data_IF_106407030926
#
_entry.id   IF_106407030926
#
_cell.length_a   1.000
_cell.length_b   1.000
_cell.length_c   1.000
_cell.angle_alpha   90.00
_cell.angle_beta   90.00
_cell.angle_gamma   90.00
#
_symmetry.space_group_name_H-M   'P 1'
#
loop_
_entity.id
_entity.type
_entity.pdbx_description
1 polymer ?
#
# COMPACT_ATOMS: atom_id res chain seq x y z
N UNK A 1 5.10 -15.72 -17.90
CA UNK A 1 4.01 -15.33 -17.88
C UNK A 1 3.17 -14.67 -16.07
N UNK A 2 3.34 -13.73 -16.21
CA UNK A 2 3.04 -13.60 -14.97
C UNK A 2 1.59 -13.33 -14.55
N UNK A 3 1.09 -13.87 -13.44
CA UNK A 3 -0.52 -13.94 -12.97
C UNK A 3 -0.35 -13.08 -12.01
N UNK A 4 -1.85 -12.09 -12.30
CA UNK A 4 -2.71 -11.13 -11.43
C UNK A 4 -3.15 -11.41 -10.46
N UNK A 5 -3.49 -12.49 -10.50
CA UNK A 5 -4.37 -13.24 -9.35
C UNK A 5 -3.57 -13.63 -8.10
N UNK A 6 -1.93 -14.36 -8.59
CA UNK A 6 -1.10 -14.44 -7.63
C UNK A 6 -0.49 -13.36 -6.80
N UNK A 7 -0.07 -11.78 -7.62
CA UNK A 7 0.34 -10.61 -7.29
C UNK A 7 -1.12 -10.40 -6.22
N UNK A 8 -1.86 -10.33 -6.61
CA UNK A 8 -3.16 -9.67 -5.56
C UNK A 8 -3.19 -10.80 -3.96
N UNK A 9 -2.65 -11.97 -4.38
CA UNK A 9 -3.09 -12.87 -3.24
C UNK A 9 -1.50 -12.71 -2.41
N UNK A 10 -0.85 -12.45 -2.98
CA UNK A 10 0.50 -12.63 -2.04
C UNK A 10 0.59 -11.00 -1.41
N UNK A 11 0.06 -9.74 -2.33
CA UNK A 11 0.33 -8.68 -1.40
C UNK A 11 -1.24 -8.39 -0.41
N UNK A 12 -2.12 -9.27 -0.50
CA UNK A 12 -3.42 -9.08 0.40
C UNK A 12 -2.48 -9.79 1.54
N UNK A 13 -1.85 -11.06 1.14
CA UNK A 13 -0.86 -11.72 2.90
C UNK A 13 0.25 -10.79 3.47
N UNK A 14 1.02 -10.07 2.81
CA UNK A 14 1.87 -9.03 3.04
C UNK A 14 1.24 -8.06 3.77
N UNK A 15 0.23 -7.32 3.03
CA UNK A 15 -0.64 -6.03 3.55
C UNK A 15 -1.21 -6.63 5.09
N UNK A 16 -1.90 -8.09 4.93
CA UNK A 16 -2.47 -8.33 6.20
C UNK A 16 -1.20 -8.72 7.91
N UNK A 17 -0.16 -9.04 7.06
CA UNK A 17 1.09 -9.38 8.22
C UNK A 17 1.88 -7.86 9.00
N UNK A 18 1.42 -7.21 7.86
CA UNK A 18 2.15 -5.29 7.94
C UNK A 18 1.58 -4.73 8.68
N UNK A 19 -0.03 -4.89 8.52
CA UNK A 19 -1.28 -4.21 9.47
C UNK A 19 -1.31 -4.74 10.94
N UNK A 20 -0.92 -6.12 11.21
CA UNK A 20 -1.14 -6.72 11.78
C UNK A 20 0.39 -6.42 13.13
N UNK A 21 1.30 -6.37 12.33
CA UNK A 21 2.45 -6.46 12.88
C UNK A 21 2.76 -4.59 12.83
N UNK A 22 1.85 -4.13 12.99
CA UNK A 22 2.08 -2.52 12.70
C UNK A 22 0.92 -1.02 13.48
N UNK A 23 0.03 -2.72 14.12
CA UNK A 23 -1.47 -2.14 14.59
C UNK A 23 -1.29 -1.11 15.83
N UNK A 24 -0.47 -1.03 16.62
CA UNK A 24 -0.15 0.18 17.58
C UNK A 24 0.16 1.58 17.34
N UNK A 25 1.01 1.52 16.82
CA UNK A 25 1.44 2.70 16.10
C UNK A 25 0.64 3.20 14.87
N UNK A 26 -0.14 2.39 14.25
CA UNK A 26 -1.37 2.72 12.72
C UNK A 26 -2.56 3.35 13.86
N UNK A 27 -2.74 2.74 14.93
CA UNK A 27 -3.74 3.45 15.70
C UNK A 27 -3.20 4.67 16.27
N UNK A 28 -1.85 4.98 16.68
CA UNK A 28 -1.26 6.13 17.76
C UNK A 28 -1.51 7.37 16.62
N UNK A 29 -1.33 7.05 15.21
CA UNK A 29 -1.34 8.31 13.93
C UNK A 29 -2.56 8.18 13.76
N UNK A 30 -3.58 7.28 13.95
CA UNK A 30 -4.85 7.16 13.12
C UNK A 30 -6.14 8.01 14.10
N UNK A 31 -5.69 8.49 15.74
CA UNK A 31 -6.38 8.91 16.33
C UNK A 31 -6.03 10.63 16.52
N UNK A 32 -5.26 10.59 16.07
CA UNK A 32 -4.74 12.15 16.07
C UNK A 32 -5.48 12.91 14.74
N UNK A 33 -5.83 14.26 15.13
CA UNK A 33 -6.45 15.26 14.08
C UNK A 33 -5.87 15.30 12.68
N UNK A 34 -4.39 15.03 12.92
CA UNK A 34 -3.53 15.38 11.83
C UNK A 34 -3.84 14.47 10.80
N UNK A 35 -4.12 12.56 11.17
CA UNK A 35 -4.37 12.00 10.08
C UNK A 35 -5.27 12.24 9.16
N UNK A 36 -4.95 12.07 7.62
CA UNK A 36 -5.79 12.62 6.31
C UNK A 36 -5.96 11.49 5.75
N UNK A 37 -4.73 10.65 5.27
CA UNK A 37 -4.87 9.28 4.39
C UNK A 37 -3.72 8.74 4.89
N UNK A 38 -3.80 7.52 4.41
CA UNK A 38 -2.66 6.48 4.17
C UNK A 38 -2.72 6.21 2.86
N UNK A 39 -1.34 6.86 2.10
CA UNK A 39 -1.01 6.71 0.71
C UNK A 39 -0.02 5.35 0.76
N UNK A 40 -0.15 4.24 0.02
CA UNK A 40 0.83 3.18 -0.38
C UNK A 40 1.69 3.24 -1.45
N UNK A 41 2.66 3.91 -1.34
CA UNK A 41 3.57 4.40 -2.81
C UNK A 41 4.33 2.77 -3.48
N UNK A 42 3.43 2.83 -4.04
CA UNK A 42 4.36 2.25 -5.11
C UNK A 42 4.80 2.81 -5.97
N UNK A 43 5.81 3.66 -5.33
CA UNK A 43 7.08 3.73 -6.01
C UNK A 43 8.17 2.80 -6.05
N UNK A 44 8.03 2.05 -7.73
CA UNK A 44 9.04 1.65 -7.59
C UNK A 44 10.18 2.23 -7.79
N UNK A 45 10.87 2.14 -6.37
CA UNK A 45 12.17 2.51 -6.21
C UNK A 45 13.16 1.62 -5.16
N UNK A 46 14.20 0.85 -6.08
CA UNK A 46 15.10 0.06 -5.60
C UNK A 46 14.65 -1.24 -5.05
N UNK A 47 13.52 -1.47 -6.21
CA UNK A 47 12.31 -3.05 -5.92
C UNK A 47 11.40 -3.13 -4.37
N UNK A 48 11.50 -2.13 -3.73
CA UNK A 48 10.76 -1.78 -2.57
C UNK A 48 9.19 -1.15 -2.70
N UNK A 49 8.55 -1.22 -1.60
CA UNK A 49 7.23 -1.13 -0.88
C UNK A 49 7.38 0.06 0.09
N UNK A 50 6.66 1.33 0.22
CA UNK A 50 6.78 2.29 1.01
C UNK A 50 5.80 2.39 1.20
N UNK A 51 5.02 2.33 2.86
CA UNK A 51 3.42 2.86 3.20
C UNK A 51 3.54 4.20 3.97
N UNK A 52 2.86 5.74 3.40
CA UNK A 52 2.87 6.86 4.16
C UNK A 52 2.19 7.39 4.43
N UNK A 53 1.73 8.15 5.61
CA UNK A 53 0.66 8.81 6.42
C UNK A 53 0.96 10.33 6.25
N UNK A 54 -0.62 10.47 5.88
CA UNK A 54 -0.60 12.42 5.48
C UNK A 54 -0.86 13.23 6.55
N UNK A 55 -0.36 14.29 6.49
CA UNK A 55 -0.91 15.03 7.15
C UNK A 55 -1.87 16.17 7.00
N UNK A 56 -3.21 16.26 6.96
CA UNK A 56 -4.12 17.01 7.43
C UNK A 56 -3.51 18.19 6.71
N UNK A 57 -4.26 18.74 5.80
CA UNK A 57 -3.37 20.61 5.64
C UNK A 57 -3.79 21.27 6.34
N UNK A 58 -2.56 21.99 6.73
CA UNK A 58 -2.35 22.73 8.28
C UNK A 58 -2.73 21.74 9.52
N UNK A 59 -2.17 21.04 9.82
CA UNK A 59 -2.15 19.82 10.74
C UNK A 59 -0.68 19.60 10.81
N UNK A 60 -0.19 19.26 11.97
CA UNK A 60 0.82 18.40 11.90
C UNK A 60 0.98 16.97 12.55
N UNK A 61 1.35 15.68 12.59
CA UNK A 61 1.39 14.39 13.47
C UNK A 61 2.24 15.14 14.99
N UNK A 62 2.03 14.81 15.95
CA UNK A 62 2.58 14.13 17.20
C UNK A 62 3.86 12.81 16.60
N UNK A 63 4.94 13.29 16.60
CA UNK A 63 5.76 11.77 15.77
C UNK A 63 5.89 10.81 16.85
N UNK A 64 5.70 9.71 16.69
CA UNK A 64 5.67 8.15 17.43
C UNK A 64 7.01 8.27 17.76
N UNK A 65 8.11 8.09 18.92
CA UNK A 65 9.22 7.61 18.82
C UNK A 65 10.10 6.71 18.44
N UNK A 66 9.34 5.13 17.50
CA UNK A 66 9.70 4.24 16.95
C UNK A 66 9.75 4.60 15.38
N UNK A 67 8.66 5.26 14.44
CA UNK A 67 8.24 4.91 13.14
C UNK A 67 8.32 5.96 12.93
N UNK A 68 8.73 6.41 11.89
CA UNK A 68 8.01 8.16 11.35
C UNK A 68 6.72 8.05 10.58
N UNK A 69 6.31 8.93 10.08
CA UNK A 69 4.95 9.03 9.49
C UNK A 69 4.95 9.45 8.06
N UNK A 70 6.58 9.40 7.50
CA UNK A 70 6.97 9.22 6.29
C UNK A 70 8.11 8.41 6.47
N UNK A 71 7.69 7.40 5.27
CA UNK A 71 8.37 5.81 5.17
C UNK A 71 7.75 5.19 6.39
N UNK A 72 6.87 4.95 6.78
CA UNK A 72 6.10 4.20 8.29
C UNK A 72 6.06 2.95 7.82
N UNK A 73 5.84 2.42 6.68
CA UNK A 73 6.46 1.00 6.47
C UNK A 73 7.27 0.99 5.20
N UNK A 74 8.60 0.49 4.93
CA UNK A 74 9.53 -0.24 4.30
C UNK A 74 9.09 -1.68 4.11
N UNK A 75 9.06 -2.44 3.01
CA UNK A 75 8.99 -3.70 2.85
C UNK A 75 10.25 -4.28 3.21
N UNK A 76 11.21 -3.92 2.49
CA UNK A 76 12.16 -4.73 3.08
C UNK A 76 12.89 -4.81 4.78
N UNK A 77 12.10 -3.66 5.34
CA UNK A 77 12.38 -4.40 7.01
C UNK A 77 11.63 -5.38 7.44
N UNK A 78 10.75 -5.93 6.90
CA UNK A 78 10.11 -6.95 7.20
C UNK A 78 10.33 -8.27 6.41
N UNK A 79 11.55 -8.83 5.63
CA UNK A 79 11.25 -9.34 4.94
C UNK A 79 12.13 -10.81 5.53
N UNK A 80 12.91 -10.54 6.58
CA UNK A 80 13.62 -11.24 7.85
C UNK A 80 12.08 -11.89 8.73
N UNK A 81 11.57 -12.36 8.44
CA UNK A 81 9.78 -13.54 9.08
C UNK A 81 9.20 -14.02 8.55
N UNK A 82 9.02 -12.92 7.39
CA UNK A 82 7.59 -13.28 6.89
C UNK A 82 7.72 -13.76 5.26
N UNK A 83 7.25 -14.83 5.00
CA UNK A 83 6.81 -15.64 3.98
C UNK A 83 6.16 -15.01 2.92
N UNK A 84 5.47 -14.15 3.18
CA UNK A 84 4.48 -13.23 1.77
C UNK A 84 5.58 -12.26 1.85
N UNK A 85 6.16 -11.63 2.43
CA UNK A 85 6.81 -10.28 1.89
C UNK A 85 8.06 -10.58 1.45
N UNK A 86 8.33 -11.94 1.56
CA UNK A 86 10.01 -12.74 0.57
C UNK A 86 8.93 -12.84 -0.57
N UNK A 87 7.48 -13.43 -0.08
CA UNK A 87 7.69 -14.25 -2.13
C UNK A 87 7.03 -12.39 -3.19
N UNK A 88 6.93 -11.64 -1.91
CA UNK A 88 6.51 -10.05 -2.91
C UNK A 88 7.89 -9.33 -3.57
N UNK A 89 8.87 -9.75 -2.74
CA UNK A 89 10.56 -9.59 -2.80
C UNK A 89 10.60 -10.56 -3.83
N UNK A 90 10.51 -11.98 -3.96
CA UNK A 90 11.25 -12.78 -4.94
C UNK A 90 10.45 -12.42 -6.80
N UNK A 91 9.11 -11.81 -6.41
CA UNK A 91 8.38 -11.52 -7.84
C UNK A 91 8.98 -10.31 -8.16
N UNK A 92 9.09 -9.29 -7.30
CA UNK A 92 9.62 -7.81 -7.64
C UNK A 92 11.41 -7.95 -8.58
N UNK A 93 11.81 -9.16 -8.22
CA UNK A 93 13.34 -9.33 -8.32
C UNK A 93 13.18 -10.10 -9.78
N UNK A 94 12.40 -11.28 -10.04
CA UNK A 94 11.70 -11.66 -11.39
C UNK A 94 11.29 -10.95 -12.46
N UNK A 95 11.30 -9.79 -12.07
CA UNK A 95 10.96 -8.52 -13.27
C UNK A 95 12.17 -7.82 -13.69
N UNK A 96 13.31 -8.01 -12.61
CA UNK A 96 14.82 -7.72 -13.35
C UNK A 96 15.37 -8.67 -14.05
N UNK A 97 15.21 -10.25 -13.92
CA UNK A 97 15.98 -11.07 -14.48
C UNK A 97 15.38 -11.52 -15.97
N UNK A 98 13.61 -11.57 -15.96
CA UNK A 98 13.22 -12.16 -16.94
C UNK A 98 13.55 -11.01 -18.40
N UNK A 99 14.69 -10.44 -17.90
CA UNK A 99 15.11 -10.01 -19.98
C UNK A 99 13.64 -9.34 -20.73
N UNK A 100 12.77 -8.59 -19.94
CA UNK A 100 11.59 -8.29 -20.73
C UNK A 100 11.62 -6.76 -20.82
N UNK A 101 13.09 -6.42 -21.21
CA UNK A 101 14.35 -5.39 -21.50
C UNK A 101 14.35 -4.51 -22.86
N UNK A 102 13.80 -5.57 -24.21
CA UNK A 102 13.98 -4.68 -25.12
C UNK A 102 13.38 -3.53 -25.39
N UNK A 103 12.39 -2.77 -24.93
CA UNK A 103 11.97 -2.02 -24.93
C UNK A 103 11.57 -1.46 -23.32
N UNK A 104 12.88 -0.95 -22.56
CA UNK A 104 12.88 -0.95 -20.77
C UNK A 104 11.60 0.10 -20.35
N UNK A 105 11.11 0.67 -21.11
CA UNK A 105 10.72 2.32 -20.58
C UNK A 105 8.96 1.65 -20.77
N UNK A 106 8.62 1.15 -21.98
CA UNK A 106 7.07 0.95 -22.15
C UNK A 106 6.98 -0.11 -20.94
N UNK A 107 7.79 -1.34 -20.94
CA UNK A 107 7.49 -2.69 -20.30
C UNK A 107 7.62 -2.23 -18.48
N UNK A 108 9.00 -1.27 -18.41
CA UNK A 108 8.61 -0.82 -17.00
C UNK A 108 7.37 -0.35 -16.42
N UNK A 109 6.70 0.83 -17.20
CA UNK A 109 5.29 1.35 -16.78
C UNK A 109 4.22 0.53 -16.90
N UNK A 110 4.37 -0.64 -17.72
CA UNK A 110 3.43 -1.90 -17.47
C UNK A 110 3.67 -2.06 -16.31
N UNK A 111 4.77 -2.55 -15.92
CA UNK A 111 4.74 -3.57 -14.73
C UNK A 111 4.50 -2.78 -13.37
N UNK A 112 4.68 -1.51 -13.32
CA UNK A 112 4.52 -0.69 -12.16
C UNK A 112 2.61 0.03 -12.29
N UNK A 113 2.16 -0.54 -13.45
CA UNK A 113 0.62 0.02 -13.47
C UNK A 113 -0.32 -1.60 -12.89
N UNK A 114 0.28 -2.80 -13.51
CA UNK A 114 0.34 -4.01 -12.81
C UNK A 114 0.07 -4.20 -11.46
N UNK A 115 1.41 -3.31 -10.65
CA UNK A 115 1.67 -3.84 -9.07
C UNK A 115 0.60 -2.90 -8.69
N UNK A 116 0.50 -1.58 -9.43
CA UNK A 116 -0.14 -0.93 -8.20
C UNK A 116 -2.15 -1.25 -8.52
N UNK A 117 -2.03 -1.67 -9.47
CA UNK A 117 -3.59 -1.89 -9.73
C UNK A 117 -4.06 -3.88 -8.90
N UNK A 118 -2.47 -4.48 -8.71
CA UNK A 118 -3.11 -5.51 -8.00
C UNK A 118 -2.64 -5.13 -6.26
N UNK A 119 -1.69 -4.63 -6.40
CA UNK A 119 -2.36 -3.61 -5.14
C UNK A 119 -4.01 -3.03 -4.64
N UNK A 120 -4.42 -2.05 -5.24
CA UNK A 120 -5.59 -1.56 -5.17
C UNK A 120 -6.63 -2.96 -4.74
N UNK A 121 -6.61 -3.67 -5.59
CA UNK A 121 -7.53 -5.43 -5.36
C UNK A 121 -7.30 -5.80 -4.41
N UNK A 122 -5.93 -6.05 -3.56
CA UNK A 122 -5.19 -6.45 -2.29
C UNK A 122 -6.10 -5.27 -1.12
N UNK A 123 -6.14 -4.30 -1.42
CA UNK A 123 -6.39 -3.09 -0.32
C UNK A 123 -8.03 -3.00 -0.13
N UNK A 124 -8.41 -3.40 -1.30
CA UNK A 124 -10.47 -3.83 -1.70
C UNK A 124 -10.52 -4.89 -0.96
N UNK A 125 -9.49 -5.76 -1.00
CA UNK A 125 -10.03 -7.17 -0.32
C UNK A 125 -10.69 -7.27 1.21
N UNK A 126 -11.82 -7.77 1.06
CA UNK A 126 -12.59 -8.44 2.09
C UNK A 126 -11.70 -8.35 3.94
N UNK A 127 -10.79 -9.47 3.79
CA UNK A 127 -9.54 -9.37 5.00
C UNK A 127 -8.98 -7.83 5.17
N UNK A 128 -7.84 -7.19 3.98
CA UNK A 128 -7.75 -6.41 4.12
C UNK A 128 -8.40 -5.21 4.61
N UNK A 129 -9.19 -4.80 3.79
CA UNK A 129 -10.46 -3.55 4.16
C UNK A 129 -10.78 -3.52 5.47
N UNK A 130 -11.53 -4.97 5.96
CA UNK A 130 -11.83 -4.71 7.47
C UNK A 130 -10.73 -4.91 8.16
N UNK A 131 -9.00 -5.06 8.48
CA UNK A 131 -8.43 -4.70 9.11
C UNK A 131 -8.02 -3.04 9.38
N UNK A 132 -8.60 -2.20 8.18
CA UNK A 132 -8.37 -1.23 8.08
C UNK A 132 -9.35 -0.36 8.44
N UNK A 133 -10.50 -0.23 8.44
CA UNK A 133 -11.51 -0.11 9.06
C UNK A 133 -11.81 -0.08 10.23
N UNK A 134 -11.29 -1.27 10.81
CA UNK A 134 -11.28 -1.68 12.38
C UNK A 134 -10.47 -0.57 13.06
N UNK A 135 -9.04 -0.17 12.33
CA UNK A 135 -8.15 0.44 12.72
C UNK A 135 -8.92 1.86 13.07
N UNK A 136 -9.18 2.39 11.46
CA UNK A 136 -10.03 3.77 11.54
C UNK A 136 -11.11 3.84 12.52
N UNK A 137 -11.65 2.79 13.16
CA UNK A 137 -12.92 3.15 13.92
C UNK A 137 -12.71 3.63 15.07
N UNK A 138 -11.07 3.77 15.35
CA UNK A 138 -10.96 4.39 17.00
C UNK A 138 -10.95 5.93 16.09
N UNK A 139 -11.52 6.43 15.64
CA UNK A 139 -11.27 8.10 15.16
C UNK A 139 -12.87 8.51 14.38
N UNK A 140 -14.18 9.14 15.11
CA UNK A 140 -15.33 8.69 15.26
C UNK A 140 -14.82 9.82 13.56
N UNK A 141 -14.35 11.15 13.12
CA UNK A 141 -13.95 11.51 12.34
C UNK A 141 -14.04 10.97 10.86
N UNK A 142 -13.15 9.73 10.87
CA UNK A 142 -12.80 9.08 9.91
C UNK A 142 -13.89 7.65 9.49
N UNK A 143 -14.84 6.99 10.82
CA UNK A 143 -15.68 6.32 10.04
C UNK A 143 -16.92 6.71 9.31
N UNK A 144 -17.17 7.87 9.41
CA UNK A 144 -17.83 8.47 8.13
C UNK A 144 -17.34 8.58 6.67
N UNK A 145 -16.34 8.69 6.59
CA UNK A 145 -15.29 9.03 5.43
C UNK A 145 -15.31 7.59 4.46
N UNK A 146 -15.33 7.75 3.04
CA UNK A 146 -15.04 6.79 2.37
C UNK A 146 -13.78 5.91 1.92
N UNK A 147 -13.59 4.57 2.47
CA UNK A 147 -12.51 3.82 2.33
C UNK A 147 -11.67 4.40 1.06
N UNK A 148 -12.12 4.96 0.18
CA UNK A 148 -10.95 5.38 -0.96
C UNK A 148 -10.21 6.56 -0.59
N UNK A 149 -11.36 7.68 -0.06
CA UNK A 149 -10.61 8.84 0.97
C UNK A 149 -9.57 8.47 1.92
N UNK A 150 -9.65 7.73 2.49
CA UNK A 150 -8.58 7.01 3.35
C UNK A 150 -7.47 6.49 3.36
N UNK A 151 -7.69 5.38 2.23
CA UNK A 151 -6.73 4.90 1.77
C UNK A 151 -6.56 5.04 0.22
N UNK A 152 -5.29 5.60 -0.09
CA UNK A 152 -5.01 5.71 -1.71
C UNK A 152 -3.62 5.15 -2.26
N UNK A 153 -3.63 4.61 -3.31
CA UNK A 153 -2.26 4.17 -4.12
C UNK A 153 -2.06 5.37 -4.91
N UNK A 154 -1.25 5.76 -4.99
CA UNK A 154 -0.39 6.75 -5.70
C UNK A 154 0.76 6.44 -6.21
N UNK A 155 1.09 6.19 -7.36
CA UNK A 155 2.55 6.31 -8.15
C UNK A 155 3.35 7.88 -7.35
N UNK A 156 4.46 7.58 -7.22
CA UNK A 156 5.64 9.22 -6.87
C UNK A 156 5.36 10.03 -8.05
N UNK A 157 5.28 9.27 -9.38
CA UNK A 157 5.11 9.94 -10.91
C UNK A 157 3.95 10.80 -11.23
N UNK A 158 3.03 10.48 -10.13
CA UNK A 158 2.04 10.44 -10.77
C UNK A 158 0.95 9.99 -11.62
N UNK A 159 1.19 8.78 -12.48
CA UNK A 159 1.01 8.58 -13.08
C UNK A 159 -0.39 7.77 -13.08
N UNK A 160 -0.58 7.21 -11.65
CA UNK A 160 -1.35 6.15 -11.47
C UNK A 160 -2.08 7.08 -10.15
N UNK A 161 -3.52 7.50 -9.96
CA UNK A 161 -4.62 7.22 -8.64
C UNK A 161 -5.53 6.61 -9.12
N UNK A 162 -6.13 5.99 -7.82
CA UNK A 162 -7.27 4.73 -8.07
C UNK A 162 -8.24 5.39 -7.65
N UNK A 163 -8.39 6.76 -7.05
CA UNK A 163 -9.80 7.24 -7.24
C UNK A 163 -10.84 6.86 -8.32
N UNK A 164 -10.26 5.90 -9.20
CA UNK A 164 -10.97 5.75 -10.48
C UNK A 164 -11.42 4.12 -9.74
N UNK A 165 -11.20 3.43 -9.07
CA UNK A 165 -11.54 1.71 -8.88
C UNK A 165 -13.59 1.98 -8.40
N UNK A 166 -13.99 2.81 -7.79
CA UNK A 166 -15.54 3.10 -7.71
C UNK A 166 -16.58 2.66 -8.66
N UNK A 167 -15.88 2.59 -10.17
CA UNK A 167 -16.67 1.84 -11.13
C UNK A 167 -16.81 0.86 -11.63
N UNK A 168 -16.05 -0.26 -11.06
CA UNK A 168 -15.69 -1.44 -11.49
C UNK A 168 -16.65 -2.91 -10.82
N UNK A 169 -17.48 -2.19 -9.84
CA UNK A 169 -18.71 -3.24 -9.41
C UNK A 169 -19.73 -3.44 -10.27
N UNK A 170 -19.60 -4.74 -10.99
CA UNK A 170 -20.77 -5.48 -11.77
C UNK A 170 -20.83 -4.67 -13.35
N UNK A 171 -19.40 -5.84 -13.63
CA UNK A 171 -19.94 -6.30 -15.33
C UNK A 171 -19.36 -8.07 -15.48
#
# INVERSE_FOLDING_TARGET
MFNKNELVSVYESALATLIEQRTGELKFYVIQEAFSHMSLSVAFWHYDMYWNLWEKPGKSFTKHDKVSNGEFIILSDFEKGSASIKALRDIFSSWEDDGLVENEDENMELLIKLAHEALARALNSARVKSLLLDIFSENEQLSEMPFQELVRVEDVDGHFDINFMAGEVNS
#
